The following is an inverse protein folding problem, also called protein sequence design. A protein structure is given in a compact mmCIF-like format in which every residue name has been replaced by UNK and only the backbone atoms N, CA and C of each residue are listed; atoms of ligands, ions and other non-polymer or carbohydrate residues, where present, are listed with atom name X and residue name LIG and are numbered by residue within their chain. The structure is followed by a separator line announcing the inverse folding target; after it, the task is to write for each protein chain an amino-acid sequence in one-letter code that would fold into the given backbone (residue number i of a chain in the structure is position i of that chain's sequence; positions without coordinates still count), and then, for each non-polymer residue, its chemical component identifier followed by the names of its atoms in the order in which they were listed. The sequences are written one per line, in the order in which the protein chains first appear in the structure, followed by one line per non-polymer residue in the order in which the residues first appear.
data_IF_319345143611
#
_entry.id   IF_319345143611
#
_cell.length_a   1.000
_cell.length_b   1.000
_cell.length_c   1.000
_cell.angle_alpha   90.00
_cell.angle_beta   90.00
_cell.angle_gamma   90.00
#
_symmetry.space_group_name_H-M   'P 1'
#
loop_
_entity.id
_entity.type
_entity.pdbx_description
1 polymer ?
#
# COMPACT_ATOMS: atom_id res chain seq x y z
N UNK A 1 5.84 0.95 20.29
CA UNK A 1 6.03 2.72 21.16
C UNK A 1 4.59 3.22 21.04
N UNK A 2 4.11 3.56 21.98
CA UNK A 2 3.07 4.56 22.23
C UNK A 2 2.73 5.91 21.01
N UNK A 3 1.87 6.04 20.24
CA UNK A 3 1.98 7.19 19.50
C UNK A 3 2.47 8.92 20.08
N UNK A 4 2.27 8.54 21.92
CA UNK A 4 2.79 9.92 22.17
C UNK A 4 4.26 10.21 22.34
N UNK A 5 5.49 9.20 22.16
CA UNK A 5 6.13 9.36 21.57
C UNK A 5 7.05 10.16 20.69
N UNK A 6 5.57 9.53 19.63
CA UNK A 6 6.58 10.67 18.11
C UNK A 6 6.62 12.08 18.34
N UNK A 7 7.69 12.53 18.68
CA UNK A 7 7.84 14.10 17.98
C UNK A 7 7.27 14.10 16.62
N UNK A 8 6.84 15.66 16.44
CA UNK A 8 6.77 16.29 15.46
C UNK A 8 8.00 16.49 14.56
N UNK A 9 9.35 16.55 15.31
CA UNK A 9 10.54 16.21 14.57
C UNK A 9 10.69 15.10 13.58
N UNK A 10 10.15 13.78 14.20
CA UNK A 10 10.10 12.84 13.16
C UNK A 10 9.53 12.72 11.92
N UNK A 11 8.39 13.56 12.21
CA UNK A 11 7.28 13.67 10.69
C UNK A 11 8.20 14.74 9.70
N UNK A 12 8.91 15.88 10.44
CA UNK A 12 9.81 16.95 9.77
C UNK A 12 11.05 16.14 9.07
N UNK A 13 11.51 15.32 10.09
CA UNK A 13 12.93 14.25 9.84
C UNK A 13 12.46 13.55 8.56
N UNK A 14 11.48 12.53 8.33
CA UNK A 14 11.09 11.62 7.38
C UNK A 14 10.21 12.29 6.60
N UNK A 15 9.95 13.47 6.27
CA UNK A 15 8.78 14.24 5.08
C UNK A 15 9.69 15.54 4.89
N UNK A 16 10.72 15.95 4.25
CA UNK A 16 11.33 17.00 4.46
C UNK A 16 11.08 17.75 4.00
N UNK A 17 11.13 19.26 4.27
CA UNK A 17 10.44 20.77 3.81
C UNK A 17 10.92 20.64 2.17
N UNK A 18 11.94 20.30 2.02
CA UNK A 18 12.06 20.55 0.43
C UNK A 18 11.10 20.01 -0.56
N UNK A 19 10.95 18.75 -0.20
CA UNK A 19 9.72 18.13 -0.98
C UNK A 19 8.42 18.52 -0.47
N UNK A 20 7.90 18.68 0.71
CA UNK A 20 6.98 19.76 0.35
C UNK A 20 6.54 20.89 -0.05
N UNK A 21 7.84 21.47 -0.27
CA UNK A 21 7.48 22.86 -1.10
C UNK A 21 7.80 22.69 -2.83
N UNK A 22 8.37 21.16 -3.15
CA UNK A 22 8.51 20.93 -3.84
C UNK A 22 7.05 20.80 -4.71
N UNK A 23 6.33 20.17 -4.47
CA UNK A 23 5.52 19.38 -4.34
C UNK A 23 4.36 20.81 -4.53
N UNK A 24 4.18 21.80 -3.55
CA UNK A 24 3.46 22.78 -3.71
C UNK A 24 3.76 23.93 -4.94
N UNK A 25 5.22 23.94 -5.06
CA UNK A 25 5.13 24.21 -6.39
C UNK A 25 4.65 23.63 -7.83
N UNK A 26 5.14 22.19 -7.71
CA UNK A 26 4.14 21.50 -8.87
C UNK A 26 2.61 21.63 -9.31
N UNK A 27 2.47 21.38 -8.02
CA UNK A 27 0.72 22.00 -7.84
C UNK A 27 -0.26 23.21 -8.34
N UNK A 28 1.14 23.98 -8.07
CA UNK A 28 0.91 25.96 -8.87
C UNK A 28 0.10 26.68 -7.57
N UNK A 29 0.35 25.89 -5.92
CA UNK A 29 0.02 26.44 -4.98
C UNK A 29 0.40 27.49 -4.50
N UNK A 30 0.34 28.73 -5.49
CA UNK A 30 1.46 29.80 -4.96
C UNK A 30 0.75 30.41 -3.39
N UNK A 31 1.56 31.22 -3.02
CA UNK A 31 1.53 32.21 -1.90
C UNK A 31 0.40 33.20 -2.43
N UNK A 32 -1.08 33.28 -2.57
CA UNK A 32 -1.65 34.68 -2.75
C UNK A 32 -1.35 35.63 -1.64
N UNK A 33 -0.45 35.70 -0.31
CA UNK A 33 -0.28 36.97 0.23
C UNK A 33 1.34 36.44 0.53
N UNK A 34 2.14 37.15 0.26
CA UNK A 34 3.19 37.39 1.23
C UNK A 34 3.22 37.62 2.91
N UNK A 35 3.70 36.77 3.96
CA UNK A 35 2.96 36.87 5.21
C UNK A 35 1.55 36.60 6.08
N UNK A 36 1.18 35.40 4.55
CA UNK A 36 -0.14 34.89 5.82
C UNK A 36 0.27 34.23 6.88
N UNK A 37 -0.97 34.39 7.89
CA UNK A 37 -0.48 33.32 8.79
C UNK A 37 -0.34 31.86 8.74
N UNK A 38 -0.82 31.55 8.12
CA UNK A 38 -0.60 29.76 7.34
C UNK A 38 -0.31 29.67 5.96
N UNK A 39 0.68 29.23 5.50
CA UNK A 39 1.73 29.26 4.32
C UNK A 39 1.57 27.78 4.18
N UNK A 40 1.74 27.25 2.89
CA UNK A 40 0.84 26.24 2.15
C UNK A 40 2.12 24.83 2.95
N UNK A 41 3.30 25.01 2.94
CA UNK A 41 4.10 24.28 4.21
C UNK A 41 3.86 24.35 5.09
N UNK A 42 3.47 24.65 6.34
CA UNK A 42 2.65 24.81 7.50
C UNK A 42 1.41 23.37 7.27
N UNK A 43 0.81 24.41 6.44
CA UNK A 43 -1.41 23.98 5.95
C UNK A 43 -0.03 21.93 6.03
N UNK A 44 0.60 21.84 5.24
CA UNK A 44 0.78 20.70 4.44
C UNK A 44 0.87 19.74 6.28
N UNK A 45 1.88 20.02 6.85
CA UNK A 45 2.63 19.81 7.98
C UNK A 45 1.03 19.33 9.15
N UNK A 46 0.40 20.50 9.04
CA UNK A 46 -0.74 20.76 9.89
C UNK A 46 -1.46 19.75 9.95
N UNK A 47 -1.77 19.55 8.66
CA UNK A 47 -2.95 17.93 8.03
C UNK A 47 -1.65 16.73 8.62
N UNK A 48 -0.11 16.64 8.11
CA UNK A 48 -0.02 15.23 8.48
C UNK A 48 0.13 15.52 10.29
N UNK A 49 0.03 16.10 11.12
CA UNK A 49 -0.33 16.09 12.80
C UNK A 49 -1.70 16.05 13.19
N UNK A 50 -2.50 16.47 12.46
CA UNK A 50 -3.99 16.09 12.64
C UNK A 50 -3.72 14.62 12.20
N UNK A 51 -3.16 13.77 11.57
CA UNK A 51 -3.17 12.54 11.68
C UNK A 51 -2.55 11.60 12.77
N UNK A 52 -1.90 12.13 13.14
CA UNK A 52 -0.51 11.77 14.08
C UNK A 52 -1.28 11.80 15.26
N UNK A 53 -2.03 13.07 15.41
CA UNK A 53 -2.82 13.06 16.92
C UNK A 53 -4.15 12.99 16.20
N UNK A 54 -4.82 11.78 16.04
CA UNK A 54 -6.32 11.72 15.82
C UNK A 54 -7.43 12.04 17.20
N UNK A 55 -6.69 12.32 18.06
CA UNK A 55 -7.84 12.63 19.31
C UNK A 55 -8.11 14.10 19.71
N UNK A 56 -7.16 15.14 18.83
CA UNK A 56 -6.89 16.23 19.72
C UNK A 56 -7.92 17.15 18.57
N UNK A 57 -8.71 18.31 18.94
CA UNK A 57 -9.39 19.20 18.00
C UNK A 57 -7.73 19.69 16.98
N UNK A 58 -8.98 20.67 16.32
CA UNK A 58 -7.74 21.45 14.93
C UNK A 58 -6.93 22.13 15.59
N UNK A 59 -7.33 23.05 17.03
CA UNK A 59 -6.41 24.22 17.78
C UNK A 59 -5.53 23.07 18.73
N UNK A 60 -5.99 22.34 18.96
CA UNK A 60 -4.95 21.80 19.72
C UNK A 60 -4.07 21.39 18.83
N UNK A 61 -4.03 20.49 17.94
CA UNK A 61 -3.07 20.25 16.70
C UNK A 61 -2.23 21.16 16.52
N UNK A 62 -3.10 22.22 16.31
CA UNK A 62 -2.15 23.48 15.76
C UNK A 62 -1.31 24.42 16.68
N UNK A 63 -1.74 24.32 17.98
CA UNK A 63 -0.53 24.33 18.80
C UNK A 63 0.41 23.29 19.25
N UNK A 64 0.20 22.05 19.30
CA UNK A 64 1.77 21.45 19.40
C UNK A 64 2.88 21.69 17.96
N UNK A 65 2.25 21.69 16.38
CA UNK A 65 2.95 21.70 15.10
C UNK A 65 3.71 23.07 15.66
N UNK A 66 3.29 24.03 16.36
CA UNK A 66 3.96 25.45 15.62
C UNK A 66 5.14 26.03 17.42
N UNK A 67 4.31 24.86 18.25
CA UNK A 67 5.53 25.43 19.09
C UNK A 67 6.79 24.11 18.93
N UNK A 68 6.50 22.94 18.04
CA UNK A 68 7.47 22.82 17.54
C UNK A 68 8.22 23.07 16.24
N UNK A 69 7.53 23.86 15.49
CA UNK A 69 8.25 24.13 14.17
C UNK A 69 9.24 25.47 14.55
N UNK A 70 8.72 26.67 15.55
CA UNK A 70 9.54 27.82 16.03
C UNK A 70 11.26 27.29 16.39
N UNK A 71 10.83 25.65 17.19
CA UNK A 71 12.06 24.95 17.65
C UNK A 71 13.09 24.91 16.28
N UNK A 72 12.32 24.10 15.76
CA UNK A 72 13.02 23.68 14.36
C UNK A 72 13.41 24.81 13.16
N UNK A 73 13.13 25.74 13.18
CA UNK A 73 13.84 26.75 12.12
C UNK A 73 12.57 26.91 11.21
N UNK A 74 11.67 26.03 10.90
CA UNK A 74 11.05 25.98 10.16
C UNK A 74 9.70 26.96 9.96
N UNK A 75 9.83 27.66 10.90
CA UNK A 75 8.48 28.70 11.43
C UNK A 75 8.87 29.91 11.55
N UNK A 76 8.50 31.59 11.74
CA UNK A 76 9.22 32.68 12.18
C UNK A 76 8.34 33.76 12.45
N UNK A 77 7.05 33.56 12.80
CA UNK A 77 6.26 34.36 12.85
C UNK A 77 5.65 34.98 14.20
N UNK A 78 5.43 36.19 14.28
CA UNK A 78 4.42 36.35 15.51
C UNK A 78 3.40 35.76 15.87
N UNK A 79 2.94 34.47 16.33
CA UNK A 79 1.94 33.21 16.04
C UNK A 79 0.47 33.64 17.36
N UNK A 80 -0.27 33.42 16.44
CA UNK A 80 -1.83 33.18 17.24
C UNK A 80 -2.77 31.63 16.47
N UNK A 81 -2.39 30.86 17.60
CA UNK A 81 -3.49 29.74 17.02
C UNK A 81 -4.30 29.78 15.78
N UNK A 82 -4.71 29.86 14.35
CA UNK A 82 -5.70 29.60 13.92
C UNK A 82 -7.04 28.67 14.35
N UNK A 83 -8.12 29.68 14.03
CA UNK A 83 -9.30 28.99 14.31
C UNK A 83 -9.69 27.79 13.33
N UNK A 84 -10.17 26.29 13.56
CA UNK A 84 -10.65 25.70 13.17
C UNK A 84 -11.51 25.68 11.32
N UNK A 85 -11.79 27.33 11.47
CA UNK A 85 -12.51 27.50 10.37
C UNK A 85 -11.47 27.89 9.34
N UNK A 86 -10.26 28.96 10.35
CA UNK A 86 -9.07 29.47 9.33
C UNK A 86 -8.47 28.24 8.66
N UNK A 87 -7.86 26.86 9.61
CA UNK A 87 -7.25 25.98 9.06
C UNK A 87 -7.93 24.77 7.90
N UNK A 88 -9.50 25.10 8.15
CA UNK A 88 -10.08 24.34 6.92
C UNK A 88 -10.11 25.29 5.68
N UNK A 89 -10.14 26.58 5.83
CA UNK A 89 -9.57 27.18 4.70
C UNK A 89 -8.52 27.29 4.14
N UNK A 90 -7.53 27.75 5.17
CA UNK A 90 -5.94 27.02 4.61
C UNK A 90 -5.74 25.35 3.75
N UNK A 91 -6.66 24.63 4.59
CA UNK A 91 -6.40 23.15 3.41
C UNK A 91 -6.89 23.29 2.17
N UNK A 92 -8.22 23.72 1.88
CA UNK A 92 -8.30 24.31 0.96
C UNK A 92 -7.72 24.79 -0.42
N UNK A 93 -6.98 25.97 0.09
CA UNK A 93 -6.11 26.28 -0.58
C UNK A 93 -4.91 26.21 -0.68
N UNK A 94 -4.47 24.66 0.17
CA UNK A 94 -3.31 23.51 -0.18
C UNK A 94 -4.33 23.06 -1.64
N UNK A 95 -5.04 22.36 -1.32
CA UNK A 95 -5.44 21.60 -2.38
C UNK A 95 -5.56 20.20 -2.27
N UNK A 96 -6.39 18.93 -2.60
CA UNK A 96 -6.22 17.64 -3.15
C UNK A 96 -5.07 17.17 -3.09
N UNK A 97 -3.82 17.66 -3.85
CA UNK A 97 -3.40 16.71 -4.61
C UNK A 97 -1.53 17.24 -3.97
N UNK A 98 -1.48 18.25 -3.48
CA UNK A 98 -0.47 18.35 -2.96
C UNK A 98 0.53 17.05 -2.04
N UNK A 99 -0.55 16.92 -1.35
CA UNK A 99 -0.03 15.30 -0.18
C UNK A 99 0.35 14.26 -0.91
N UNK A 100 -0.35 13.97 -2.02
CA UNK A 100 -0.11 12.95 -2.99
C UNK A 100 1.27 13.12 -3.51
N UNK A 101 1.48 14.29 -4.22
CA UNK A 101 2.43 14.53 -5.28
C UNK A 101 3.72 14.34 -3.96
N UNK A 102 3.66 14.90 -2.73
CA UNK A 102 4.95 14.35 -1.32
C UNK A 102 5.07 12.99 -1.53
N UNK A 103 3.74 12.39 -1.37
CA UNK A 103 3.75 10.71 -0.73
C UNK A 103 4.58 10.34 -2.62
N UNK A 104 3.94 10.56 -3.87
CA UNK A 104 4.70 9.99 -4.85
C UNK A 104 6.26 10.51 -4.87
N UNK A 105 6.79 11.41 -4.51
CA UNK A 105 7.96 11.86 -4.21
C UNK A 105 8.95 11.11 -3.22
N UNK A 106 8.45 10.61 -2.33
CA UNK A 106 9.03 10.09 -1.13
C UNK A 106 8.82 8.73 -0.43
N UNK A 107 7.50 8.26 -0.79
CA UNK A 107 7.59 6.93 -0.90
C UNK A 107 8.42 5.77 -1.53
N UNK A 108 9.46 5.20 -0.62
CA UNK A 108 10.26 4.04 -0.91
C UNK A 108 10.81 3.06 -0.09
N UNK A 109 11.45 2.21 -0.55
CA UNK A 109 11.59 1.41 0.21
C UNK A 109 12.80 1.57 1.95
N UNK A 110 11.84 1.39 3.29
CA UNK A 110 12.25 1.33 4.01
C UNK A 110 13.56 0.49 4.45
N UNK A 111 13.92 -0.50 4.19
CA UNK A 111 14.63 -1.81 4.06
C UNK A 111 15.98 -1.76 3.27
N UNK A 112 17.11 -1.78 4.13
CA UNK A 112 18.08 -2.31 3.37
C UNK A 112 18.58 -3.36 3.10
N UNK A 113 19.28 -4.19 2.35
CA UNK A 113 19.66 -5.50 2.11
C UNK A 113 20.24 -6.04 3.46
N UNK A 114 20.41 -5.43 4.31
CA UNK A 114 20.94 -6.21 5.29
C UNK A 114 19.54 -6.16 6.71
N UNK A 115 18.72 -5.80 6.23
CA UNK A 115 17.32 -5.94 6.86
C UNK A 115 16.77 -6.85 7.16
N UNK A 116 16.57 -7.82 8.11
CA UNK A 116 16.09 -9.10 8.73
C UNK A 116 14.54 -8.72 8.07
N UNK A 117 13.87 -10.02 7.82
CA UNK A 117 12.49 -10.25 7.17
C UNK A 117 11.90 -9.30 6.12
N UNK A 118 13.39 -8.36 5.21
CA UNK A 118 12.76 -7.81 4.13
C UNK A 118 13.05 -8.51 2.72
N UNK A 119 13.83 -9.18 2.64
CA UNK A 119 14.13 -9.70 1.46
C UNK A 119 14.04 -11.72 1.64
N UNK A 120 13.42 -12.06 0.54
CA UNK A 120 13.88 -13.54 -0.20
C UNK A 120 15.51 -13.70 -1.01
N UNK A 121 15.96 -13.83 -0.78
CA UNK A 121 17.65 -13.56 -1.69
C UNK A 121 17.64 -12.31 -2.02
N UNK A 122 17.75 -12.58 -3.69
CA UNK A 122 18.01 -11.18 -4.20
C UNK A 122 16.58 -9.41 -4.29
N UNK A 123 15.81 -10.54 -3.89
CA UNK A 123 14.44 -10.24 -4.15
C UNK A 123 13.86 -9.64 -2.92
N UNK A 124 13.46 -8.32 -2.77
CA UNK A 124 12.60 -7.48 -1.96
C UNK A 124 11.21 -8.28 -1.66
N UNK A 125 10.70 -8.31 -0.31
CA UNK A 125 8.93 -8.70 0.02
C UNK A 125 8.62 -7.85 -0.53
N UNK A 126 7.18 -8.05 -1.54
CA UNK A 126 6.28 -6.74 -1.79
C UNK A 126 5.35 -7.54 -1.71
N UNK A 127 3.78 -6.56 -0.69
CA UNK A 127 2.89 -7.47 -1.18
C UNK A 127 1.86 -6.34 -1.45
N UNK A 128 0.62 -6.57 -1.86
CA UNK A 128 -0.65 -5.86 -2.46
C UNK A 128 -1.96 -6.01 -1.87
N UNK A 129 -2.43 -5.57 -1.43
CA UNK A 129 -3.72 -5.11 -0.72
C UNK A 129 -4.52 -3.87 -0.75
N UNK A 130 -5.87 -4.00 -0.35
CA UNK A 130 -6.83 -3.04 -0.12
C UNK A 130 -7.63 -2.88 1.27
N UNK A 131 -7.39 -1.80 1.50
CA UNK A 131 -8.24 -1.35 2.43
C UNK A 131 -9.24 -0.16 2.28
N UNK A 132 -10.55 -0.16 3.29
CA UNK A 132 -11.58 1.40 3.29
C UNK A 132 -11.47 1.68 4.05
N UNK A 133 -11.81 2.89 3.96
CA UNK A 133 -11.72 4.58 4.84
C UNK A 133 -13.16 4.70 4.95
N UNK A 134 -13.89 4.90 6.71
CA UNK A 134 -14.79 5.42 6.46
C UNK A 134 -14.96 6.94 6.61
N UNK A 135 -16.03 7.67 5.80
CA UNK A 135 -16.39 8.83 5.75
C UNK A 135 -17.29 9.51 6.21
N UNK A 136 -17.23 11.35 7.07
CA UNK A 136 -18.40 11.60 7.24
C UNK A 136 -19.42 11.71 6.36
N UNK A 137 -20.74 11.22 6.44
CA UNK A 137 -22.11 11.39 6.14
C UNK A 137 -22.78 12.44 5.52
N UNK A 138 -21.86 13.47 4.64
CA UNK A 138 -22.31 14.54 4.14
C UNK A 138 -22.72 13.85 2.54
N UNK A 139 -23.42 14.89 2.13
CA UNK A 139 -23.74 14.69 0.40
C UNK A 139 -22.88 14.59 -0.29
N UNK A 140 -21.65 15.42 -0.09
CA UNK A 140 -20.71 15.79 -1.07
C UNK A 140 -19.68 14.92 -1.19
N UNK A 141 -19.37 13.73 0.09
CA UNK A 141 -18.80 12.85 0.51
C UNK A 141 -19.55 11.58 0.18
N UNK A 142 -21.02 11.59 -0.01
CA UNK A 142 -21.64 10.47 -0.38
C UNK A 142 -21.80 10.76 -2.28
N UNK A 143 -21.57 11.40 -2.51
CA UNK A 143 -21.14 11.41 -4.52
C UNK A 143 -20.28 10.90 -4.53
N UNK A 144 -19.33 12.07 -4.27
CA UNK A 144 -17.63 11.52 -4.44
C UNK A 144 -17.39 9.76 -4.26
N UNK A 145 -17.38 9.47 -2.96
CA UNK A 145 -17.42 7.92 -2.68
C UNK A 145 -17.98 7.24 -2.42
N UNK A 146 -19.06 7.23 -2.62
CA UNK A 146 -20.53 6.20 -2.13
C UNK A 146 -20.10 5.06 -1.24
N UNK A 147 -21.26 4.53 -1.37
CA UNK A 147 -21.77 3.15 0.03
C UNK A 147 -21.14 2.18 -0.24
N UNK A 148 -20.56 1.26 0.44
CA UNK A 148 -20.41 -0.36 -0.10
C UNK A 148 -22.06 -1.05 0.24
N UNK A 149 -22.70 -1.99 -0.17
CA UNK A 149 -23.16 -2.45 -0.56
C UNK A 149 -24.47 -1.68 -0.87
N UNK A 150 -26.04 -2.43 -0.54
CA UNK A 150 -27.16 -1.67 -1.29
C UNK A 150 -28.37 -1.94 -0.53
N UNK A 151 -29.22 -1.30 -0.67
CA UNK A 151 -30.43 -1.56 0.24
C UNK A 151 -29.80 -1.99 1.72
N UNK A 152 -30.71 -2.74 2.28
CA UNK A 152 -30.65 -3.05 3.80
C UNK A 152 -29.22 -3.44 4.14
N UNK A 153 -28.60 -3.72 3.36
CA UNK A 153 -27.06 -4.21 3.51
C UNK A 153 -26.15 -3.01 3.42
N UNK A 154 -26.69 -2.00 2.74
CA UNK A 154 -25.15 -0.58 2.37
C UNK A 154 -25.10 0.05 3.95
N UNK A 155 -23.57 0.43 4.20
CA UNK A 155 -22.96 0.25 5.19
C UNK A 155 -23.81 1.99 5.45
N UNK A 156 -24.00 2.59 7.20
CA UNK A 156 -23.84 3.61 7.18
C UNK A 156 -23.34 4.61 7.17
N UNK A 157 -21.81 5.12 6.72
CA UNK A 157 -20.68 5.88 5.99
C UNK A 157 -20.74 5.68 4.81
N UNK A 158 -20.13 6.54 4.11
CA UNK A 158 -19.16 6.80 2.78
C UNK A 158 -18.48 5.72 3.23
N UNK A 159 -17.60 5.16 1.97
CA UNK A 159 -15.86 4.45 1.85
C UNK A 159 -15.06 5.13 0.75
N UNK A 160 -13.72 5.56 1.32
CA UNK A 160 -12.95 5.41 0.11
C UNK A 160 -12.17 3.97 0.05
N UNK A 161 -11.88 3.47 -1.20
CA UNK A 161 -10.77 2.56 -1.14
C UNK A 161 -9.62 2.46 -1.26
N UNK A 162 -8.56 1.95 -0.78
CA UNK A 162 -6.83 2.19 -0.51
C UNK A 162 -6.48 1.28 -0.95
N UNK A 163 -5.63 1.14 -2.20
CA UNK A 163 -4.66 -0.11 -2.42
C UNK A 163 -3.73 -0.11 -2.79
N UNK A 164 -2.47 -0.65 -2.06
CA UNK A 164 -1.00 0.09 -2.09
C UNK A 164 0.11 -1.13 -2.00
N UNK A 165 1.08 -0.71 -2.85
CA UNK A 165 1.90 -1.80 -2.66
C UNK A 165 2.87 -1.10 -1.24
N UNK A 166 3.10 -2.63 -0.74
CA UNK A 166 3.97 -2.11 0.20
C UNK A 166 4.96 -3.63 0.60
N UNK A 167 6.35 -2.95 1.12
CA UNK A 167 6.99 -3.44 1.64
C UNK A 167 7.16 -4.50 2.92
N UNK A 168 6.95 -6.04 2.77
CA UNK A 168 6.46 -6.52 3.47
C UNK A 168 6.81 -6.51 5.17
N UNK A 169 8.62 -6.95 5.25
CA UNK A 169 9.38 -6.75 6.75
C UNK A 169 9.44 -5.56 6.81
N UNK A 170 8.58 -4.07 6.30
CA UNK A 170 9.36 -2.81 7.00
C UNK A 170 7.36 -2.72 7.37
N UNK A 171 6.60 -3.11 6.75
CA UNK A 171 5.18 -2.70 6.32
C UNK A 171 5.58 -0.99 5.64
N UNK A 172 5.98 -0.66 4.78
CA UNK A 172 6.28 0.97 4.23
C UNK A 172 5.66 0.72 2.98
N UNK A 173 4.61 1.25 2.93
CA UNK A 173 3.70 1.80 1.95
C UNK A 173 4.40 2.61 0.61
N UNK A 174 5.10 1.78 -0.61
CA UNK A 174 5.57 2.39 -1.63
C UNK A 174 4.99 3.09 -2.80
N UNK A 175 3.58 2.84 -3.03
CA UNK A 175 2.35 3.44 -3.96
C UNK A 175 1.49 2.84 -3.54
N UNK A 176 0.46 3.99 -3.92
CA UNK A 176 -0.82 3.83 -3.37
C UNK A 176 -1.96 4.72 -4.48
N UNK A 177 -2.93 3.72 -4.52
CA UNK A 177 -4.12 4.59 -5.33
C UNK A 177 -5.13 4.58 -4.63
N UNK A 178 -5.76 5.84 -4.57
CA UNK A 178 -7.07 6.12 -3.81
C UNK A 178 -8.42 6.61 -4.92
N UNK A 179 -9.86 5.43 -4.54
CA UNK A 179 -10.64 5.72 -4.69
C UNK A 179 -12.04 5.88 -4.19
N UNK A 180 -13.30 5.94 -5.56
CA UNK A 180 -14.71 5.66 -4.61
C UNK A 180 -14.86 4.27 -4.50
N UNK A 181 -15.53 3.63 -3.63
CA UNK A 181 -16.12 2.49 -3.07
C UNK A 181 -16.22 1.79 -4.62
N UNK A 182 -17.17 2.65 -5.74
CA UNK A 182 -17.95 1.85 -6.63
C UNK A 182 -16.24 1.37 -7.76
N UNK A 183 -15.06 1.95 -7.24
CA UNK A 183 -13.96 1.82 -7.86
C UNK A 183 -13.66 0.03 -7.70
N UNK A 184 -13.82 -0.79 -7.97
CA UNK A 184 -13.22 -2.39 -7.40
C UNK A 184 -11.78 -1.90 -7.50
N UNK A 185 -11.16 -3.13 -6.69
CA UNK A 185 -9.97 -3.20 -5.89
C UNK A 185 -8.91 -3.86 -6.72
N UNK A 186 -9.53 -4.97 -7.59
CA UNK A 186 -8.51 -4.86 -8.68
C UNK A 186 -8.21 -3.95 -10.01
N UNK A 187 -9.18 -2.79 -10.21
CA UNK A 187 -9.38 -2.25 -10.83
C UNK A 187 -7.82 -0.97 -10.26
N UNK A 188 -7.96 -0.54 -8.80
CA UNK A 188 -7.03 0.33 -8.62
C UNK A 188 -5.49 -0.34 -8.05
N UNK A 189 -5.64 -1.73 -8.03
CA UNK A 189 -4.31 -2.79 -7.91
C UNK A 189 -3.78 -2.57 -9.50
N UNK A 190 -4.78 -2.70 -10.83
CA UNK A 190 -3.86 -3.17 -11.71
C UNK A 190 -2.92 -1.82 -12.22
N UNK A 191 -3.67 -0.38 -11.30
CA UNK A 191 -2.64 0.80 -11.84
C UNK A 191 -1.32 1.18 -11.31
N UNK A 192 -1.12 0.02 -10.12
CA UNK A 192 0.18 -0.23 -9.58
C UNK A 192 1.09 -1.50 -9.95
N UNK A 193 0.73 -2.35 -11.06
CA UNK A 193 1.76 -3.47 -10.88
C UNK A 193 2.47 -2.81 -12.02
N UNK A 194 2.57 -1.79 -12.74
CA UNK A 194 3.43 -0.94 -13.99
C UNK A 194 4.62 -0.64 -12.84
N UNK A 195 4.28 -0.44 -11.68
CA UNK A 195 5.44 0.25 -10.52
C UNK A 195 6.51 -0.30 -10.11
N UNK A 196 6.38 -1.75 -10.12
CA UNK A 196 7.30 -2.86 -9.49
C UNK A 196 8.61 -2.88 -10.60
N UNK A 197 9.23 -3.18 -9.51
CA UNK A 197 10.73 -3.50 -9.91
C UNK A 197 10.96 -4.95 -10.29
N UNK A 198 12.45 -5.08 -10.85
CA UNK A 198 12.74 -6.48 -10.93
C UNK A 198 13.37 -7.26 -9.74
N UNK A 199 14.11 -6.24 -8.69
CA UNK A 199 14.65 -6.40 -7.67
C UNK A 199 13.41 -6.96 -6.80
N UNK A 200 12.15 -7.11 -7.28
CA UNK A 200 11.12 -7.39 -6.03
C UNK A 200 10.43 -8.72 -6.55
N UNK A 201 9.78 -9.09 -6.01
CA UNK A 201 8.97 -10.59 -5.39
C UNK A 201 7.41 -9.93 -4.78
N UNK A 202 6.78 -10.13 -5.91
CA UNK A 202 5.46 -9.43 -5.24
C UNK A 202 4.62 -10.65 -4.84
N UNK A 203 4.17 -10.43 -3.40
CA UNK A 203 2.95 -11.40 -3.10
C UNK A 203 1.18 -10.96 -3.09
N UNK A 204 0.47 -11.73 -3.80
CA UNK A 204 -0.78 -11.36 -3.96
C UNK A 204 -1.38 -12.45 -3.76
N UNK A 205 -3.18 -12.35 -2.76
CA UNK A 205 -3.95 -12.88 -2.33
C UNK A 205 -4.85 -13.35 -3.57
N UNK A 206 -5.56 -14.46 -3.84
CA UNK A 206 -6.24 -14.99 -5.03
C UNK A 206 -7.13 -14.08 -5.38
N UNK A 207 -7.84 -12.68 -4.89
CA UNK A 207 -8.43 -12.16 -5.50
C UNK A 207 -8.04 -11.22 -6.34
N UNK A 208 -6.31 -11.21 -6.64
CA UNK A 208 -5.74 -10.27 -7.08
C UNK A 208 -5.34 -10.74 -8.76
N UNK A 209 -6.09 -12.04 -8.98
CA UNK A 209 -5.31 -12.62 -10.25
C UNK A 209 -6.58 -12.54 -11.10
N UNK A 210 -5.88 -12.33 -12.31
CA UNK A 210 -6.23 -11.86 -13.81
C UNK A 210 -5.31 -12.38 -14.77
N UNK A 211 -5.49 -13.40 -16.19
CA UNK A 211 -4.37 -13.04 -17.02
C UNK A 211 -3.30 -12.00 -17.24
N UNK A 212 -4.45 -11.40 -17.78
CA UNK A 212 -3.96 -9.54 -17.92
C UNK A 212 -2.97 -8.99 -16.82
N UNK A 213 -3.34 -9.29 -15.04
CA UNK A 213 -3.12 -8.36 -14.28
C UNK A 213 -1.70 -9.55 -14.08
N UNK A 214 -1.55 -10.40 -14.11
CA UNK A 214 -0.68 -11.19 -13.85
C UNK A 214 0.56 -11.08 -15.64
N UNK A 215 0.26 -10.99 -16.53
CA UNK A 215 1.03 -10.16 -17.50
C UNK A 215 1.32 -9.13 -17.31
N UNK A 216 0.45 -7.77 -16.94
CA UNK A 216 0.79 -6.61 -17.05
C UNK A 216 2.27 -6.53 -15.41
N UNK A 217 2.02 -6.96 -14.42
CA UNK A 217 3.38 -7.67 -13.73
C UNK A 217 4.51 -8.27 -14.37
N UNK A 218 4.23 -9.56 -15.16
CA UNK A 218 5.34 -9.90 -15.33
C UNK A 218 6.68 -8.87 -15.80
N UNK A 219 5.36 -8.35 -17.25
CA UNK A 219 6.60 -7.92 -18.19
C UNK A 219 7.29 -6.59 -17.12
N UNK A 220 6.98 -6.30 -15.88
CA UNK A 220 7.77 -5.46 -15.29
C UNK A 220 9.24 -5.99 -14.77
N UNK A 221 9.35 -7.11 -14.94
CA UNK A 221 10.72 -8.36 -14.74
C UNK A 221 10.73 -8.48 -13.34
N UNK A 222 9.84 -8.00 -12.28
CA UNK A 222 9.62 -8.55 -11.17
C UNK A 222 8.97 -10.25 -10.90
N UNK A 223 9.58 -10.38 -9.60
CA UNK A 223 8.73 -11.84 -9.53
C UNK A 223 7.59 -11.93 -8.93
N UNK A 224 7.03 -12.86 -9.15
CA UNK A 224 5.91 -13.32 -8.79
C UNK A 224 5.72 -14.29 -8.08
N UNK A 225 4.66 -14.23 -6.74
CA UNK A 225 4.06 -15.24 -5.91
C UNK A 225 2.67 -14.81 -5.38
N UNK A 226 1.88 -15.39 -6.51
CA UNK A 226 0.42 -15.30 -6.13
C UNK A 226 -0.23 -16.54 -5.95
N UNK A 227 -1.43 -16.24 -4.87
CA UNK A 227 -2.01 -17.43 -4.53
C UNK A 227 -3.52 -17.53 -5.72
N UNK A 228 -3.27 -18.92 -6.36
CA UNK A 228 -4.70 -19.11 -7.66
C UNK A 228 -5.29 -19.29 -7.02
N UNK A 229 -6.51 -18.58 -7.63
CA UNK A 229 -8.35 -18.77 -7.02
C UNK A 229 -8.39 -20.63 -7.71
N UNK A 230 -9.38 -20.81 -6.79
CA UNK A 230 -9.82 -21.99 -6.59
C UNK A 230 -10.06 -22.68 -7.87
N UNK A 231 -10.50 -21.72 -8.68
CA UNK A 231 -11.41 -22.30 -10.40
C UNK A 231 -10.69 -22.15 -11.38
N UNK A 232 -9.14 -21.44 -11.01
CA UNK A 232 -7.75 -21.89 -12.28
C UNK A 232 -7.63 -22.93 -12.51
N UNK A 233 -7.90 -23.26 -13.52
CA UNK A 233 -7.00 -24.64 -14.06
C UNK A 233 -5.54 -24.06 -14.85
N UNK A 234 -5.10 -25.28 -13.73
CA UNK A 234 -3.41 -25.65 -14.00
C UNK A 234 -3.41 -26.84 -14.48
N UNK A 235 -3.24 -27.24 -15.51
CA UNK A 235 -2.64 -28.58 -16.35
C UNK A 235 -1.13 -28.78 -15.81
N UNK A 236 -0.80 -29.77 -15.64
CA UNK A 236 0.83 -30.14 -15.22
C UNK A 236 0.90 -30.14 -16.61
N UNK A 237 2.49 -29.39 -16.60
CA UNK A 237 3.41 -29.28 -18.08
C UNK A 237 4.81 -30.60 -17.20
N UNK A 238 5.29 -30.64 -16.45
CA UNK A 238 6.23 -31.03 -15.67
C UNK A 238 6.27 -30.62 -14.60
N UNK A 239 6.85 -32.06 -13.53
CA UNK A 239 6.84 -32.19 -12.10
C UNK A 239 8.65 -31.77 -12.05
N UNK A 240 8.91 -31.17 -10.70
CA UNK A 240 9.64 -30.80 -10.11
C UNK A 240 10.63 -31.35 -9.21
N UNK A 241 12.09 -31.52 -8.82
CA UNK A 241 12.49 -32.40 -7.95
C UNK A 241 11.93 -32.19 -6.46
N UNK A 242 11.76 -30.74 -5.99
CA UNK A 242 11.14 -30.42 -4.49
C UNK A 242 9.36 -30.70 -4.54
N UNK A 243 9.09 -31.18 -5.37
CA UNK A 243 7.64 -31.91 -5.10
C UNK A 243 6.43 -30.29 -5.83
N UNK A 244 6.98 -29.35 -6.55
CA UNK A 244 6.58 -28.23 -7.27
C UNK A 244 5.86 -28.81 -8.28
N UNK A 245 5.35 -28.03 -9.60
CA UNK A 245 5.24 -28.34 -10.70
C UNK A 245 5.07 -27.51 -11.79
N UNK A 246 5.35 -27.43 -13.06
CA UNK A 246 4.99 -26.30 -14.02
C UNK A 246 3.74 -26.38 -14.35
N UNK A 247 3.35 -25.51 -14.21
CA UNK A 247 2.09 -25.21 -15.31
C UNK A 247 1.84 -24.28 -16.58
N UNK A 248 0.71 -23.86 -17.19
CA UNK A 248 0.13 -22.61 -18.10
C UNK A 248 -0.76 -22.04 -17.93
N UNK A 249 -0.73 -20.76 -17.77
CA UNK A 249 -1.49 -19.88 -17.57
C UNK A 249 -1.46 -19.77 -19.17
N UNK A 250 -2.98 -19.31 -19.90
CA UNK A 250 -3.21 -19.30 -20.98
C UNK A 250 -4.38 -18.04 -21.15
N UNK A 251 -4.06 -16.82 -22.01
CA UNK A 251 -5.06 -16.08 -22.15
C UNK A 251 -6.28 -16.47 -22.19
N UNK A 252 -7.97 -16.20 -21.52
CA UNK A 252 -9.09 -16.83 -21.69
C UNK A 252 -9.88 -17.18 -22.84
N UNK A 253 -9.33 -16.03 -24.03
CA UNK A 253 -10.39 -16.00 -24.83
C UNK A 253 -9.00 -17.09 -25.85
N UNK A 254 -8.17 -17.69 -25.39
CA UNK A 254 -7.53 -18.83 -26.72
C UNK A 254 -8.05 -20.39 -26.26
N UNK A 255 -8.57 -20.83 -27.35
CA UNK A 255 -9.48 -21.93 -27.37
C UNK A 255 -9.16 -22.60 -28.00
N UNK A 256 -10.30 -24.08 -27.90
CA UNK A 256 -9.61 -25.25 -28.83
C UNK A 256 -8.20 -25.07 -29.12
N UNK A 257 -8.53 -25.70 -30.39
CA UNK A 257 -6.52 -26.51 -31.27
C UNK A 257 -5.46 -25.59 -30.34
N UNK A 258 -5.85 -23.83 -30.59
CA UNK A 258 -4.72 -23.02 -30.35
C UNK A 258 -3.73 -23.15 -28.32
N UNK A 259 -4.88 -23.75 -27.81
CA UNK A 259 -4.71 -23.79 -26.83
C UNK A 259 -4.08 -25.34 -26.66
N UNK A 260 -4.42 -26.24 -27.12
CA UNK A 260 -4.00 -27.36 -26.95
C UNK A 260 -2.54 -27.26 -27.94
N UNK A 261 -2.22 -26.17 -28.54
CA UNK A 261 -0.75 -26.02 -29.40
C UNK A 261 -0.13 -25.25 -28.15
N UNK A 262 -0.35 -24.79 -27.58
CA UNK A 262 0.35 -23.88 -26.20
C UNK A 262 0.32 -25.33 -25.44
N UNK A 263 -0.61 -26.08 -24.86
CA UNK A 263 0.12 -26.94 -23.88
C UNK A 263 1.09 -27.58 -24.35
N UNK A 264 1.43 -28.25 -25.46
CA UNK A 264 2.10 -29.20 -26.03
C UNK A 264 3.20 -28.57 -26.82
N UNK A 265 3.28 -27.05 -26.69
CA UNK A 265 4.78 -26.51 -26.32
C UNK A 265 5.38 -26.20 -24.93
N UNK A 266 4.04 -26.08 -24.05
CA UNK A 266 5.42 -25.57 -22.81
C UNK A 266 5.37 -27.36 -22.51
N UNK A 267 4.66 -28.55 -22.74
CA UNK A 267 5.38 -29.70 -22.26
C UNK A 267 6.67 -30.02 -23.02
N UNK A 268 7.09 -29.49 -23.99
CA UNK A 268 8.16 -29.39 -24.87
C UNK A 268 8.79 -28.94 -23.92
N UNK A 269 8.83 -27.56 -23.69
CA UNK A 269 9.90 -26.62 -23.03
C UNK A 269 10.08 -25.69 -23.92
N UNK A 270 9.20 -25.15 -24.51
CA UNK A 270 9.22 -24.30 -26.20
C UNK A 270 9.47 -22.89 -25.15
N UNK A 271 9.60 -22.08 -25.51
CA UNK A 271 9.69 -20.51 -25.01
C UNK A 271 8.38 -19.89 -25.44
N UNK A 272 7.94 -19.42 -24.61
CA UNK A 272 6.31 -18.97 -24.67
C UNK A 272 6.34 -17.26 -24.39
N UNK A 273 7.20 -16.85 -24.66
CA UNK A 273 7.53 -15.22 -24.38
C UNK A 273 6.64 -14.46 -25.45
N UNK A 274 6.24 -14.69 -26.97
CA UNK A 274 5.93 -14.39 -27.36
C UNK A 274 4.35 -14.84 -27.16
N UNK A 275 3.79 -15.33 -26.85
CA UNK A 275 2.68 -16.31 -26.32
C UNK A 275 1.36 -15.84 -25.74
N UNK A 276 0.22 -15.68 -26.00
CA UNK A 276 -0.72 -15.48 -25.05
C UNK A 276 -0.82 -16.59 -23.84
N UNK A 277 0.39 -16.39 -23.20
CA UNK A 277 0.44 -18.01 -22.28
C UNK A 277 1.62 -17.34 -21.20
N UNK A 278 1.58 -18.22 -19.95
CA UNK A 278 2.97 -17.94 -18.93
C UNK A 278 3.64 -19.14 -18.74
N UNK A 279 4.15 -19.67 -18.81
CA UNK A 279 5.18 -20.86 -17.77
C UNK A 279 5.33 -20.59 -16.71
N UNK A 280 4.63 -20.84 -15.45
CA UNK A 280 4.55 -21.21 -14.03
C UNK A 280 4.81 -22.00 -13.50
N UNK A 281 5.39 -22.00 -12.42
CA UNK A 281 5.20 -22.72 -11.26
C UNK A 281 4.34 -22.87 -10.25
N UNK A 282 4.07 -24.07 -10.05
CA UNK A 282 2.63 -24.34 -8.89
C UNK A 282 3.08 -24.68 -7.40
N UNK A 283 3.21 -24.47 -6.63
CA UNK A 283 3.82 -24.92 -4.95
C UNK A 283 2.14 -24.79 -4.37
N UNK A 284 1.69 -26.11 -3.80
CA UNK A 284 0.70 -26.90 -3.14
C UNK A 284 2.12 -26.94 -1.60
N UNK A 285 0.97 -26.41 -1.22
CA UNK A 285 0.73 -26.74 0.91
C UNK A 285 -0.25 -26.79 1.62
N UNK A 286 -0.33 -27.26 2.41
CA UNK A 286 -1.74 -27.39 3.48
C UNK A 286 -0.88 -26.51 4.76
N UNK A 287 -1.65 -25.68 4.85
CA UNK A 287 -1.65 -25.09 6.42
C UNK A 287 -2.03 -25.54 7.42
N UNK A 288 -1.77 -26.23 8.37
CA UNK A 288 -2.44 -26.83 9.51
C UNK A 288 -3.16 -26.02 10.38
N UNK A 289 -4.21 -26.60 11.02
CA UNK A 289 -4.98 -25.45 11.41
C UNK A 289 -4.25 -24.86 12.98
N UNK A 290 -5.28 -23.93 13.12
CA UNK A 290 -5.00 -23.30 14.31
C UNK A 290 -6.73 -23.83 15.31
N UNK A 291 -6.36 -24.83 16.16
CA UNK A 291 -7.30 -25.60 16.97
C UNK A 291 -8.67 -24.64 16.90
N UNK A 292 -9.46 -26.13 16.38
CA UNK A 292 -11.06 -26.35 16.72
C UNK A 292 -11.88 -25.81 15.16
N UNK A 293 -11.30 -25.54 14.15
CA UNK A 293 -12.43 -25.35 13.04
C UNK A 293 -12.68 -26.38 11.58
N UNK A 294 -11.99 -27.15 11.47
CA UNK A 294 -12.09 -28.08 10.42
C UNK A 294 -11.32 -27.92 9.35
N UNK A 295 -11.05 -29.30 8.51
CA UNK A 295 -10.16 -29.50 7.02
C UNK A 295 -8.75 -27.96 6.93
N UNK A 296 -7.64 -27.99 7.03
CA UNK A 296 -6.54 -27.18 7.14
C UNK A 296 -7.02 -26.85 5.82
N UNK A 297 -6.22 -25.48 5.19
CA UNK A 297 -6.69 -25.12 4.41
C UNK A 297 -5.34 -25.40 3.05
N UNK A 298 -6.08 -25.83 1.74
CA UNK A 298 -4.63 -25.90 0.71
C UNK A 298 -4.57 -24.64 -0.06
N UNK A 299 -3.57 -23.81 0.20
CA UNK A 299 -2.40 -23.13 -0.57
C UNK A 299 -2.08 -23.35 -2.24
N UNK A 300 -2.34 -22.93 -2.65
CA UNK A 300 -1.88 -23.04 -3.94
C UNK A 300 -1.41 -21.95 -4.84
N UNK A 301 -0.12 -21.48 -4.72
CA UNK A 301 0.59 -20.12 -5.59
C UNK A 301 1.62 -20.64 -6.58
N UNK A 302 1.02 -19.23 -7.22
CA UNK A 302 1.40 -19.47 -8.88
C UNK A 302 2.97 -18.44 -8.84
N UNK A 303 4.05 -18.61 -9.41
CA UNK A 303 5.27 -18.05 -9.06
C UNK A 303 5.81 -18.19 -11.21
N UNK A 304 6.12 -17.10 -11.42
CA UNK A 304 7.02 -17.13 -12.53
C UNK A 304 8.68 -17.39 -12.33
N UNK A 305 9.08 -17.64 -11.10
CA UNK A 305 10.09 -18.34 -10.46
C UNK A 305 10.37 -19.87 -10.61
N UNK A 306 10.32 -20.22 -11.88
CA UNK A 306 10.41 -21.89 -13.02
C UNK A 306 11.14 -22.48 -12.18
N UNK A 307 12.57 -21.98 -11.80
CA UNK A 307 13.81 -22.94 -11.67
C UNK A 307 13.83 -23.19 -10.02
N UNK A 308 13.70 -24.43 -9.51
CA UNK A 308 13.95 -24.82 -7.97
C UNK A 308 14.95 -24.21 -7.21
N UNK A 309 16.18 -23.82 -8.44
CA UNK A 309 17.62 -23.44 -7.53
C UNK A 309 17.58 -21.35 -7.71
N UNK A 310 16.84 -21.39 -8.03
CA UNK A 310 16.67 -19.72 -8.01
C UNK A 310 15.79 -19.54 -6.51
N UNK A 311 14.61 -20.06 -6.30
CA UNK A 311 14.08 -20.36 -5.16
C UNK A 311 13.44 -21.90 -4.47
N UNK A 312 13.40 -22.06 -3.79
CA UNK A 312 12.45 -23.54 -3.49
C UNK A 312 11.57 -23.27 -2.88
N UNK A 313 10.46 -24.12 -2.76
CA UNK A 313 9.17 -24.24 -2.74
C UNK A 313 8.73 -23.90 -1.34
N UNK A 314 9.54 -24.26 -0.30
CA UNK A 314 9.09 -23.96 1.03
C UNK A 314 9.62 -22.38 1.33
N UNK A 315 10.39 -22.04 0.74
CA UNK A 315 11.17 -20.56 0.96
C UNK A 315 9.95 -19.83 0.13
N UNK A 316 9.42 -19.78 -0.63
CA UNK A 316 7.81 -19.26 -1.53
C UNK A 316 7.24 -18.95 -0.80
N UNK A 317 6.48 -20.33 0.00
CA UNK A 317 5.58 -20.59 0.76
C UNK A 317 5.86 -19.45 1.98
N UNK A 318 6.97 -19.40 2.81
CA UNK A 318 7.31 -18.25 4.04
C UNK A 318 7.32 -17.61 3.54
N UNK A 319 8.01 -16.70 2.37
CA UNK A 319 7.78 -15.34 2.02
C UNK A 319 6.34 -15.04 1.37
N UNK A 320 5.31 -15.95 0.97
CA UNK A 320 3.66 -15.94 1.03
C UNK A 320 3.07 -15.80 2.02
N UNK A 321 3.50 -16.47 3.78
CA UNK A 321 3.28 -16.34 4.65
C UNK A 321 3.15 -14.78 4.88
N UNK A 322 4.82 -13.89 4.64
CA UNK A 322 5.24 -12.39 4.72
C UNK A 322 3.44 -11.26 4.24
N UNK A 323 2.52 -12.27 3.58
CA UNK A 323 1.83 -11.27 2.85
C UNK A 323 1.03 -10.48 4.00
N UNK A 324 0.69 -11.53 5.06
CA UNK A 324 -0.07 -11.03 6.37
C UNK A 324 0.27 -10.01 6.98
N UNK A 325 1.94 -9.21 6.79
CA UNK A 325 2.57 -8.55 6.88
C UNK A 325 1.48 -7.29 6.27
N UNK A 326 0.98 -7.60 5.19
CA UNK A 326 0.73 -5.96 4.64
C UNK A 326 -0.79 -5.60 5.59
N UNK A 327 -1.27 -7.41 6.16
CA UNK A 327 -2.84 -6.47 6.84
C UNK A 327 -2.65 -6.08 7.92
N UNK A 328 -1.34 -6.69 8.85
CA UNK A 328 -0.94 -5.69 10.06
C UNK A 328 -0.63 -4.31 9.78
N UNK A 329 0.31 -4.09 8.43
CA UNK A 329 0.37 -2.84 8.36
C UNK A 329 -0.74 -1.86 8.06
N UNK A 330 -2.06 -2.51 7.38
CA UNK A 330 -2.96 -1.85 7.16
C UNK A 330 -4.23 -1.82 8.72
N UNK A 331 -3.82 -2.68 9.11
CA UNK A 331 -4.50 -2.35 10.42
C UNK A 331 -2.98 -1.74 11.77
N UNK A 332 -2.38 -1.20 11.14
CA UNK A 332 -1.69 -0.52 12.17
C UNK A 332 -1.95 0.98 11.60
N UNK A 333 -2.39 1.36 10.52
CA UNK A 333 -3.34 2.75 10.15
C UNK A 333 -4.77 2.81 10.20
N UNK A 334 -5.22 1.39 10.14
CA UNK A 334 -6.51 1.63 10.97
C UNK A 334 -7.05 1.53 12.59
N UNK A 335 -6.18 0.95 13.15
CA UNK A 335 -6.64 0.97 14.71
C UNK A 335 -5.51 1.44 15.43
N UNK A 336 -4.02 1.55 14.75
CA UNK A 336 -2.49 2.24 15.99
C UNK A 336 -2.73 3.78 15.88
N UNK A 337 -3.25 4.30 14.15
CA UNK A 337 -2.68 5.14 13.88
C UNK A 337 -4.13 6.26 14.15
N UNK A 338 -5.52 5.94 13.46
CA UNK A 338 -6.57 6.20 13.42
C UNK A 338 -7.06 6.48 14.86
N UNK A 339 -7.24 4.97 15.99
CA UNK A 339 -7.86 4.54 16.32
C UNK A 339 -9.44 3.91 15.60
N UNK A 340 -9.30 2.75 16.53
CA UNK A 340 -10.61 1.66 16.11
C UNK A 340 -11.88 2.79 15.94
N UNK A 341 -12.73 2.09 15.17
CA UNK A 341 -13.78 2.68 14.43
C UNK A 341 -13.70 4.09 14.54
N UNK A 342 -13.26 4.80 13.81
CA UNK A 342 -13.12 6.38 13.34
C UNK A 342 -13.21 6.49 11.94
N UNK A 343 -13.74 7.78 11.79
CA UNK A 343 -14.32 8.14 10.73
C UNK A 343 -13.08 9.43 10.28
N UNK A 344 -12.62 9.48 8.97
CA UNK A 344 -12.11 11.07 8.79
C UNK A 344 -12.62 11.83 9.51
N UNK A 345 -12.06 13.15 9.76
CA UNK A 345 -12.23 14.22 9.95
C UNK A 345 -13.08 15.44 9.17
N UNK A 346 -12.70 15.17 7.91
CA UNK A 346 -12.98 15.88 6.92
C UNK A 346 -14.41 15.61 6.12
N UNK A 347 -15.15 16.52 6.03
CA UNK A 347 -16.81 16.83 5.43
C UNK A 347 -16.61 17.18 4.21
N UNK A 348 -15.59 17.49 3.58
CA UNK A 348 -15.52 17.48 2.45
C UNK A 348 -14.76 16.65 1.51
N UNK A 349 -15.09 16.19 -0.03
CA UNK A 349 -14.07 15.27 -0.61
C UNK A 349 -12.51 15.36 -0.74
N UNK A 350 -12.10 17.00 -0.95
CA UNK A 350 -11.09 17.28 -1.31
C UNK A 350 -10.42 17.20 0.00
N UNK A 351 -10.86 17.41 0.86
CA UNK A 351 -10.14 17.18 2.06
C UNK A 351 -10.21 15.52 2.69
N UNK A 352 -10.72 14.82 2.62
CA UNK A 352 -10.89 14.06 3.03
C UNK A 352 -9.48 13.10 1.89
N UNK A 353 -9.55 13.20 0.56
CA UNK A 353 -8.27 12.91 -0.36
C UNK A 353 -6.75 12.95 0.61
N UNK A 354 -6.66 14.62 0.43
CA UNK A 354 -5.78 15.18 1.72
C UNK A 354 -5.31 14.34 2.68
N UNK A 355 -6.89 14.13 3.35
CA UNK A 355 -6.29 13.38 5.02
C UNK A 355 -5.92 11.99 5.06
N UNK A 356 -6.16 11.24 3.63
CA UNK A 356 -6.10 9.64 3.14
C UNK A 356 -4.77 9.62 2.89
N UNK A 357 -3.86 10.70 1.84
CA UNK A 357 -2.75 10.89 1.75
C UNK A 357 -1.37 11.31 2.62
N UNK A 358 -2.13 12.20 3.91
CA UNK A 358 -1.60 12.45 5.07
C UNK A 358 -1.45 11.08 5.65
N UNK A 359 -2.22 10.20 5.83
CA UNK A 359 -2.04 9.14 6.89
C UNK A 359 -0.96 8.34 6.23
N UNK A 360 -0.78 7.91 4.66
CA UNK A 360 0.30 7.22 4.01
C UNK A 360 1.83 7.63 4.25
N UNK A 361 1.27 9.36 4.10
CA UNK A 361 2.95 9.64 4.51
C UNK A 361 3.05 9.43 6.34
N UNK A 362 2.34 9.45 6.98
CA UNK A 362 2.66 9.59 8.64
C UNK A 362 2.78 7.95 8.74
N UNK A 363 2.58 6.85 8.26
CA UNK A 363 2.76 5.70 8.20
C UNK A 363 4.28 5.40 7.35
N UNK A 364 4.39 6.03 6.60
CA UNK A 364 5.40 6.02 5.84
C UNK A 364 6.54 6.08 6.81
N UNK A 365 6.38 7.46 7.73
CA UNK A 365 7.45 8.30 8.38
C UNK A 365 7.49 6.98 9.94
N UNK A 366 6.76 6.63 9.93
CA UNK A 366 6.87 5.77 11.08
C UNK A 366 7.68 4.57 10.69
N UNK A 367 7.06 3.60 9.82
CA UNK A 367 7.50 2.65 9.41
C UNK A 367 9.48 2.54 9.26
N UNK A 368 9.79 4.30 8.48
CA UNK A 368 10.87 4.07 8.63
C UNK A 368 11.79 4.14 9.87
N UNK A 369 10.95 5.08 10.26
CA UNK A 369 11.43 4.89 12.01
C UNK A 369 11.63 3.94 12.84
N UNK A 370 10.91 2.95 12.24
CA UNK A 370 10.54 1.63 13.64
C UNK A 370 11.70 0.90 12.88
N UNK A 371 12.33 0.42 11.80
CA UNK A 371 12.95 0.04 11.18
C UNK A 371 14.27 0.28 10.84
N UNK A 372 14.65 1.85 11.24
CA UNK A 372 16.09 2.25 11.79
C UNK A 372 16.25 1.85 12.72
N UNK A 373 15.32 2.06 13.69
CA UNK A 373 15.48 1.40 15.09
C UNK A 373 15.57 -0.13 15.36
N UNK A 374 15.04 -0.79 14.47
CA UNK A 374 15.49 -2.14 14.86
C UNK A 374 16.46 -2.77 13.92
N UNK A 375 17.20 -1.90 12.93
CA UNK A 375 17.89 -1.76 12.52
C UNK A 375 19.40 -1.81 13.16
N UNK A 376 19.21 -1.00 14.08
CA UNK A 376 20.41 -0.53 14.80
C UNK A 376 20.59 -1.36 16.24
N UNK A 377 19.53 -2.10 16.42
CA UNK A 377 19.42 -3.41 16.95
C UNK A 377 19.63 -5.01 16.58
N UNK A 378 19.65 -4.84 14.82
CA UNK A 378 19.58 -6.23 14.71
C UNK A 378 18.74 -7.10 14.63
N UNK A 379 16.75 -6.61 15.18
CA UNK A 379 16.34 -6.96 15.11
C UNK A 379 15.29 -7.45 13.99
N UNK A 380 14.45 -8.42 13.26
CA UNK A 380 13.24 -7.79 12.30
C UNK A 380 12.02 -6.67 12.83
N UNK A 381 12.15 -5.71 11.88
CA UNK A 381 11.27 -4.52 12.06
C UNK A 381 9.55 -5.02 12.49
N UNK A 382 8.94 -5.98 11.77
CA UNK A 382 7.79 -6.57 12.32
C UNK A 382 7.90 -7.45 13.39
N UNK A 383 8.61 -7.42 14.49
CA UNK A 383 8.52 -7.88 15.77
C UNK A 383 8.84 -7.08 17.11
#
# INVERSE_FOLDING_TARGET
MRPDQVSLGVLVTAIPRDAVDAAIAGCGVGERRRGGKLPAHVVAYLTLAMCLFPEDDYEEVATKVTGAFDRLGCWNAGWTVPTAGGISQARKRLGPKVLAEVFETIAGPAAEPSTRGAWLRDWRLMAIDGFEVDLPDTPDNAAEFGYSGSGDNRSAFPKARVVALAECGTHTFLAAEVGAWSVGEKTLARRLLPRLNPDELLTADRNFYSFDAWELAARTGAALCWRAPTQLQLPVVGVLEDGSYLSVLIHPDVRGRRRDELLAAAAAGDDLDDEPAHLVRVIEYDVPDRDGNGTGELIVLLTNICDPEQARADELAAAYAERWEEETGNDQLKTHLRGPRRMLRSKLPELAHQEIWAWLLVHHALAHLITRAADAIDIDPDR
#
